data_IF_363598296065
#
_entry.id   IF_363598296065
#
_cell.length_a   1.000
_cell.length_b   1.000
_cell.length_c   1.000
_cell.angle_alpha   90.00
_cell.angle_beta   90.00
_cell.angle_gamma   90.00
#
_symmetry.space_group_name_H-M   'P 1'
#
loop_
_entity.id
_entity.type
_entity.pdbx_description
1 polymer ?
#
# COMPACT_ATOMS: atom_id res chain seq x y z
N UNK A 1 -33.02 -57.75 -36.46
CA UNK A 1 -31.67 -57.32 -37.01
C UNK A 1 -31.79 -55.68 -37.65
N UNK A 2 -32.07 -54.92 -36.44
CA UNK A 2 -30.63 -54.46 -36.68
C UNK A 2 -30.79 -53.01 -37.43
N UNK A 3 -30.75 -51.97 -37.39
CA UNK A 3 -30.32 -50.58 -36.67
C UNK A 3 -30.88 -49.46 -36.52
N UNK A 4 -30.44 -48.48 -35.55
CA UNK A 4 -31.06 -47.17 -35.48
C UNK A 4 -30.83 -45.98 -36.44
N UNK A 5 -31.49 -45.07 -36.31
CA UNK A 5 -31.57 -43.66 -35.80
C UNK A 5 -30.27 -43.17 -36.38
N UNK A 6 -30.71 -42.04 -36.82
CA UNK A 6 -30.05 -40.75 -37.62
C UNK A 6 -30.06 -39.53 -36.92
N UNK A 7 -29.02 -38.86 -35.72
CA UNK A 7 -28.82 -38.26 -34.64
C UNK A 7 -28.29 -37.24 -35.64
N UNK A 8 -28.65 -35.95 -35.26
CA UNK A 8 -27.84 -34.49 -35.85
C UNK A 8 -26.35 -34.07 -35.35
N UNK A 9 -25.91 -33.46 -36.22
CA UNK A 9 -24.75 -32.92 -36.47
C UNK A 9 -24.65 -31.68 -36.37
N UNK A 10 -24.86 -30.39 -35.86
CA UNK A 10 -24.82 -29.16 -35.29
C UNK A 10 -23.31 -29.19 -35.38
N UNK A 11 -22.51 -28.37 -36.62
CA UNK A 11 -20.76 -28.40 -36.25
C UNK A 11 -21.06 -27.15 -35.06
N UNK A 12 -19.81 -27.58 -34.28
CA UNK A 12 -19.36 -26.89 -33.15
C UNK A 12 -17.97 -26.11 -33.47
N UNK A 13 -18.18 -24.86 -33.62
CA UNK A 13 -17.06 -24.14 -33.52
C UNK A 13 -16.03 -23.82 -32.43
N UNK A 14 -14.75 -24.21 -32.49
CA UNK A 14 -13.74 -24.70 -31.25
C UNK A 14 -13.86 -23.09 -30.37
N UNK A 15 -13.93 -23.31 -29.44
CA UNK A 15 -14.05 -22.33 -28.08
C UNK A 15 -12.38 -22.02 -27.93
N UNK A 16 -12.39 -20.64 -28.53
CA UNK A 16 -11.22 -19.80 -28.13
C UNK A 16 -10.71 -19.83 -27.15
N UNK A 17 -9.45 -20.27 -26.98
CA UNK A 17 -9.02 -20.18 -25.35
C UNK A 17 -8.43 -19.04 -24.89
N UNK A 18 -9.84 -18.13 -23.75
CA UNK A 18 -9.91 -17.26 -23.29
C UNK A 18 -8.63 -17.23 -22.53
N UNK A 19 -7.55 -16.57 -22.39
CA UNK A 19 -7.03 -16.43 -20.84
C UNK A 19 -7.12 -16.18 -19.76
N UNK A 20 -6.55 -16.73 -18.71
CA UNK A 20 -7.67 -16.76 -17.90
C UNK A 20 -6.81 -15.37 -16.97
N UNK A 21 -8.43 -14.16 -17.47
CA UNK A 21 -7.76 -12.94 -15.90
C UNK A 21 -8.12 -13.53 -15.07
N UNK A 22 -6.53 -12.52 -14.00
CA UNK A 22 -6.04 -13.69 -12.70
C UNK A 22 -7.35 -12.69 -12.31
N UNK A 23 -8.52 -13.33 -11.03
CA UNK A 23 -9.03 -13.03 -10.51
C UNK A 23 -8.31 -11.60 -9.62
N UNK A 24 -9.07 -10.54 -9.18
CA UNK A 24 -8.55 -9.59 -7.97
C UNK A 24 -7.51 -10.12 -6.78
N UNK A 25 -8.27 -11.30 -6.51
CA UNK A 25 -7.66 -12.48 -5.60
C UNK A 25 -6.42 -12.50 -5.23
N UNK A 26 -6.17 -13.19 -6.32
CA UNK A 26 -4.25 -13.35 -6.59
C UNK A 26 -3.17 -12.39 -6.41
N UNK A 27 -3.67 -11.28 -6.44
CA UNK A 27 -2.63 -10.48 -6.77
C UNK A 27 -1.94 -9.91 -5.16
N UNK A 28 -0.57 -9.99 -5.62
CA UNK A 28 0.69 -9.89 -4.66
C UNK A 28 0.90 -8.20 -4.98
N UNK A 29 1.33 -7.20 -3.98
CA UNK A 29 1.79 -5.90 -4.31
C UNK A 29 3.20 -6.43 -2.83
N UNK A 30 3.92 -6.26 -2.99
CA UNK A 30 5.04 -6.32 -2.88
C UNK A 30 5.66 -5.05 -2.81
N UNK A 31 6.48 -4.57 -1.40
CA UNK A 31 7.27 -3.52 -1.98
C UNK A 31 8.73 -3.62 -1.17
N UNK A 32 9.91 -2.77 -1.32
CA UNK A 32 10.94 -3.12 -1.22
C UNK A 32 11.85 -1.40 -1.41
N UNK A 33 12.71 -1.43 -0.16
CA UNK A 33 13.71 -0.32 0.17
C UNK A 33 15.05 -0.22 -0.89
N UNK A 34 14.88 0.58 -1.46
CA UNK A 34 16.59 0.79 -2.59
C UNK A 34 16.71 1.56 -2.47
N UNK A 35 18.29 1.84 -2.86
CA UNK A 35 19.57 3.15 -2.82
C UNK A 35 18.51 3.88 -4.30
N UNK A 36 18.90 5.13 -3.83
CA UNK A 36 18.69 6.32 -5.19
C UNK A 36 19.70 5.85 -6.34
N UNK A 37 20.59 5.07 -5.82
CA UNK A 37 21.82 4.57 -6.85
C UNK A 37 21.41 3.20 -7.55
N UNK A 38 20.63 2.23 -7.07
CA UNK A 38 20.11 1.12 -7.58
C UNK A 38 18.95 1.64 -8.26
N UNK A 39 17.75 2.19 -7.40
CA UNK A 39 16.77 2.75 -7.89
C UNK A 39 16.86 3.22 -9.58
N UNK A 40 18.09 3.73 -9.96
CA UNK A 40 18.43 4.76 -10.98
C UNK A 40 18.90 3.14 -12.12
N UNK A 41 19.56 2.16 -11.37
CA UNK A 41 19.70 1.10 -12.76
C UNK A 41 18.48 0.75 -12.96
N UNK A 42 17.50 0.35 -11.80
CA UNK A 42 16.64 -0.44 -11.98
C UNK A 42 15.39 0.11 -13.15
N UNK A 43 15.36 1.96 -12.59
CA UNK A 43 14.44 2.46 -14.03
C UNK A 43 15.38 2.50 -15.74
N UNK A 44 16.75 1.88 -15.53
CA UNK A 44 17.42 2.96 -16.53
C UNK A 44 17.46 3.74 -17.41
N UNK A 45 18.25 3.97 -18.29
CA UNK A 45 18.32 5.30 -19.16
C UNK A 45 17.14 5.02 -20.13
N UNK A 46 16.18 6.62 -19.59
CA UNK A 46 15.25 6.79 -20.90
C UNK A 46 14.00 5.90 -20.28
N UNK A 47 14.03 4.62 -18.86
CA UNK A 47 13.42 3.80 -18.37
C UNK A 47 12.99 2.49 -19.12
N UNK A 48 14.26 2.56 -19.76
CA UNK A 48 13.99 1.63 -20.70
C UNK A 48 13.87 -0.19 -19.65
N UNK A 49 14.72 0.23 -19.00
CA UNK A 49 14.92 -1.38 -17.90
C UNK A 49 13.72 -1.58 -17.17
N UNK A 50 12.91 -0.75 -16.58
CA UNK A 50 11.22 -0.61 -16.36
C UNK A 50 10.71 -0.98 -17.09
N UNK A 51 10.24 -0.35 -18.15
CA UNK A 51 9.81 -1.09 -19.13
C UNK A 51 9.84 -2.58 -20.08
N UNK A 52 10.94 -2.69 -19.99
CA UNK A 52 11.24 -4.12 -20.58
C UNK A 52 10.75 -5.19 -19.26
N UNK A 53 11.29 -4.65 -17.73
CA UNK A 53 10.98 -5.46 -16.84
C UNK A 53 8.92 -5.58 -16.90
N UNK A 54 8.24 -4.67 -17.14
CA UNK A 54 6.96 -4.77 -17.29
C UNK A 54 6.72 -5.93 -18.56
N UNK A 55 7.70 -5.64 -19.41
CA UNK A 55 6.83 -6.25 -20.70
C UNK A 55 7.35 -7.82 -20.88
N UNK A 56 8.14 -7.98 -19.94
CA UNK A 56 9.10 -9.67 -19.57
C UNK A 56 8.16 -10.59 -18.57
N UNK A 57 7.54 -9.59 -17.89
CA UNK A 57 7.05 -9.84 -16.89
C UNK A 57 5.47 -9.71 -16.07
N UNK A 58 5.06 -9.22 -16.83
CA UNK A 58 3.75 -8.82 -16.91
C UNK A 58 3.20 -8.00 -15.90
N UNK A 59 3.93 -6.95 -14.69
CA UNK A 59 3.89 -6.77 -13.43
C UNK A 59 3.57 -5.09 -13.67
N UNK A 60 2.99 -4.81 -12.72
CA UNK A 60 3.03 -3.41 -12.56
C UNK A 60 3.91 -2.82 -11.90
N UNK A 61 4.74 -2.49 -12.31
CA UNK A 61 6.32 -1.90 -11.09
C UNK A 61 6.59 -0.35 -10.96
N UNK A 62 7.16 -0.28 -9.96
CA UNK A 62 7.14 1.35 -9.95
C UNK A 62 8.16 1.80 -9.12
N UNK A 63 8.60 2.81 -8.86
CA UNK A 63 9.68 3.69 -7.83
C UNK A 63 9.38 4.79 -7.46
N UNK A 64 9.60 4.98 -6.21
CA UNK A 64 8.82 6.35 -5.74
C UNK A 64 9.20 7.63 -6.06
N UNK A 65 8.99 8.55 -6.33
CA UNK A 65 10.09 10.19 -6.52
C UNK A 65 10.81 10.15 -5.64
N UNK A 66 12.00 10.66 -6.47
CA UNK A 66 13.07 11.16 -5.43
C UNK A 66 12.59 12.56 -4.66
N UNK A 67 13.31 11.84 -3.85
CA UNK A 67 13.11 13.15 -2.59
C UNK A 67 14.54 14.17 -2.62
N UNK A 68 14.56 15.17 -2.06
CA UNK A 68 16.05 15.85 -1.93
C UNK A 68 16.36 15.50 -0.26
N UNK A 69 17.83 15.60 -0.21
CA UNK A 69 18.35 14.86 1.09
C UNK A 69 18.14 13.29 1.18
N UNK A 70 17.11 12.43 0.57
CA UNK A 70 17.02 11.56 1.09
C UNK A 70 17.69 10.23 0.41
N UNK A 71 18.47 9.35 1.16
CA UNK A 71 18.78 8.27 -0.36
C UNK A 71 18.36 7.14 -0.40
N UNK A 72 17.23 6.34 -0.27
CA UNK A 72 16.09 5.62 0.08
C UNK A 72 15.17 5.89 -1.20
N UNK A 73 14.75 5.01 -1.18
CA UNK A 73 13.51 5.18 -2.23
C UNK A 73 12.42 3.71 -2.24
N UNK A 74 11.49 3.87 -2.70
CA UNK A 74 10.23 2.45 -2.35
C UNK A 74 10.35 1.43 -4.19
N UNK A 75 10.62 0.75 -3.90
CA UNK A 75 10.27 0.07 -5.20
C UNK A 75 8.62 -0.59 -5.05
N UNK A 76 7.65 -0.50 -6.00
CA UNK A 76 6.64 -1.14 -5.61
C UNK A 76 6.15 -2.23 -6.92
N UNK A 77 6.02 -3.13 -6.83
CA UNK A 77 5.62 -4.34 -7.97
C UNK A 77 4.62 -5.13 -7.50
N UNK A 78 3.59 -5.15 -8.47
CA UNK A 78 1.98 -5.47 -8.23
C UNK A 78 2.29 -6.51 -9.36
N UNK A 79 1.22 -7.89 -9.51
CA UNK A 79 1.44 -8.79 -9.72
C UNK A 79 0.49 -10.23 -9.27
N UNK A 80 0.69 -11.40 -10.31
CA UNK A 80 0.70 -12.92 -9.71
C UNK A 80 2.30 -13.27 -8.97
N UNK A 81 2.11 -13.80 -7.68
CA UNK A 81 3.32 -14.05 -7.28
C UNK A 81 4.40 -14.96 -8.09
N UNK A 82 4.36 -16.18 -8.98
CA UNK A 82 4.99 -15.93 -9.90
C UNK A 82 6.03 -15.06 -10.61
N UNK A 83 5.17 -13.92 -11.05
CA UNK A 83 5.13 -12.86 -11.74
C UNK A 83 6.14 -11.69 -11.29
N UNK A 84 5.87 -11.75 -9.22
CA UNK A 84 6.23 -10.78 -8.72
C UNK A 84 8.02 -11.65 -8.33
N UNK A 85 7.70 -12.76 -7.86
CA UNK A 85 9.33 -13.42 -8.44
C UNK A 85 10.48 -13.31 -8.76
N UNK A 86 9.20 -13.34 -10.22
CA UNK A 86 10.40 -13.65 -11.90
C UNK A 86 10.93 -12.01 -12.07
N UNK A 87 9.95 -10.82 -11.44
CA UNK A 87 10.51 -9.73 -11.55
C UNK A 87 11.46 -9.21 -10.93
N UNK A 88 11.73 -9.66 -9.12
CA UNK A 88 13.04 -9.31 -8.53
C UNK A 88 14.02 -10.14 -8.80
N UNK A 89 13.83 -11.37 -9.32
CA UNK A 89 15.23 -12.14 -10.06
C UNK A 89 15.61 -11.12 -11.19
N UNK A 90 15.18 -10.43 -12.10
CA UNK A 90 15.53 -9.66 -12.94
C UNK A 90 16.27 -8.30 -12.75
N UNK A 91 15.72 -7.49 -11.49
CA UNK A 91 15.83 -6.64 -11.27
C UNK A 91 17.07 -6.68 -10.38
N UNK A 92 17.75 -8.11 -9.67
CA UNK A 92 18.63 -8.31 -8.68
C UNK A 92 19.55 -8.40 -9.96
N UNK A 93 19.93 -9.17 -10.76
CA UNK A 93 20.28 -9.35 -11.96
C UNK A 93 20.69 -8.40 -12.35
N UNK A 94 20.00 -7.06 -12.83
CA UNK A 94 20.72 -5.88 -13.61
C UNK A 94 21.25 -5.39 -12.22
N UNK A 95 20.92 -5.21 -10.56
CA UNK A 95 21.71 -4.91 -9.81
C UNK A 95 23.34 -5.30 -10.17
N UNK A 96 23.48 -6.44 -9.61
CA UNK A 96 24.51 -7.26 -9.72
C UNK A 96 25.51 -6.87 -10.84
N UNK A 97 24.78 -7.30 -12.40
CA UNK A 97 25.26 -6.42 -13.42
C UNK A 97 26.06 -5.31 -13.51
N UNK A 98 25.22 -4.09 -12.74
CA UNK A 98 25.95 -3.13 -12.62
C UNK A 98 26.67 -2.42 -11.51
N UNK A 99 27.11 -3.46 -10.35
CA UNK A 99 27.97 -3.13 -9.52
C UNK A 99 29.19 -4.11 -9.84
N UNK A 100 30.06 -3.94 -10.91
CA UNK A 100 30.93 -5.34 -10.92
C UNK A 100 32.35 -5.42 -10.20
N UNK A 101 31.85 -4.70 -8.90
CA UNK A 101 33.51 -4.29 -8.20
C UNK A 101 33.18 -4.36 -6.66
N UNK A 102 33.52 -5.19 -5.69
CA UNK A 102 34.18 -4.78 -4.24
C UNK A 102 35.98 -5.91 -4.88
N UNK A 103 36.66 -5.30 -5.03
CA UNK A 103 37.97 -5.83 -4.93
C UNK A 103 38.47 -6.01 -3.70
N UNK A 104 39.35 -7.11 -3.56
CA UNK A 104 40.12 -7.36 -2.13
C UNK A 104 39.52 -8.35 -1.25
N UNK A 105 39.24 -9.38 -1.49
CA UNK A 105 39.65 -10.83 -0.80
C UNK A 105 38.95 -12.46 -1.91
N UNK A 106 40.19 -13.25 -2.29
CA UNK A 106 39.75 -13.68 -2.60
C UNK A 106 39.02 -15.30 -2.26
N UNK A 107 37.93 -15.51 -2.47
CA UNK A 107 37.07 -16.86 -2.61
C UNK A 107 35.85 -16.86 -3.23
N UNK A 108 35.95 -18.48 -3.69
CA UNK A 108 34.85 -18.10 -4.64
C UNK A 108 33.41 -17.73 -4.84
N UNK A 109 32.92 -16.49 -3.64
CA UNK A 109 32.00 -16.58 -3.51
C UNK A 109 31.42 -15.38 -4.30
N UNK A 110 30.03 -16.89 -4.59
CA UNK A 110 28.66 -16.13 -5.23
C UNK A 110 28.65 -14.32 -5.32
N UNK A 111 28.21 -13.65 -6.18
CA UNK A 111 27.63 -12.44 -5.89
C UNK A 111 26.13 -12.46 -5.39
N UNK A 112 26.59 -12.37 -3.92
CA UNK A 112 25.63 -11.99 -2.66
C UNK A 112 25.32 -10.55 -2.69
N UNK A 113 23.58 -10.60 -2.98
CA UNK A 113 23.01 -8.89 -3.10
C UNK A 113 22.12 -9.18 -2.19
N UNK A 114 21.80 -8.11 -1.45
CA UNK A 114 20.51 -7.89 -0.50
C UNK A 114 19.55 -7.20 -1.29
N UNK A 115 18.09 -7.33 -0.63
CA UNK A 115 16.75 -6.65 -1.07
C UNK A 115 15.96 -6.98 0.21
N UNK A 116 15.95 -5.28 0.71
CA UNK A 116 15.44 -5.09 1.82
C UNK A 116 13.89 -4.66 1.28
N UNK A 117 12.77 -5.98 1.77
CA UNK A 117 11.51 -5.75 1.60
C UNK A 117 10.76 -5.35 2.38
N UNK A 118 9.83 -4.50 2.70
CA UNK A 118 8.87 -3.97 3.51
C UNK A 118 7.27 -4.49 3.67
N UNK A 119 7.63 -5.26 4.72
CA UNK A 119 6.48 -6.55 5.13
C UNK A 119 5.62 -5.75 6.30
N UNK A 120 4.54 -5.37 6.42
CA UNK A 120 3.31 -5.22 7.43
C UNK A 120 3.95 -6.09 8.59
N UNK A 121 3.71 -5.22 10.03
CA UNK A 121 3.91 -5.81 11.19
C UNK A 121 3.03 -7.03 11.44
N UNK A 122 1.50 -7.29 10.67
CA UNK A 122 1.12 -7.98 11.32
C UNK A 122 0.82 -9.45 10.37
N UNK A 123 1.72 -9.10 8.52
CA UNK A 123 1.90 -10.34 8.41
C UNK A 123 3.43 -11.08 8.83
N UNK A 124 4.10 -10.50 9.31
CA UNK A 124 5.51 -11.24 9.98
C UNK A 124 5.30 -12.31 10.34
N UNK A 125 4.49 -12.46 11.18
CA UNK A 125 3.79 -13.31 11.89
C UNK A 125 3.69 -14.99 10.82
N UNK A 126 3.52 -14.57 9.41
CA UNK A 126 3.14 -15.56 8.27
C UNK A 126 4.64 -16.33 8.16
N UNK A 127 5.15 -15.35 7.87
CA UNK A 127 6.83 -15.52 7.12
C UNK A 127 7.64 -16.00 8.31
N UNK A 128 7.50 -15.74 9.61
CA UNK A 128 8.37 -16.35 10.37
C UNK A 128 7.92 -17.85 11.09
N UNK A 129 6.92 -17.90 11.58
CA UNK A 129 6.21 -18.88 11.92
C UNK A 129 6.63 -19.02 13.33
N UNK A 130 5.83 -20.39 13.81
CA UNK A 130 6.14 -20.63 15.18
C UNK A 130 7.17 -20.45 15.34
N UNK A 131 8.25 -20.13 16.76
CA UNK A 131 10.01 -20.31 16.52
C UNK A 131 10.85 -20.04 15.48
N UNK A 132 10.01 -19.47 14.75
CA UNK A 132 10.91 -19.21 13.45
C UNK A 132 11.15 -20.05 12.76
N UNK A 133 10.60 -21.10 12.61
CA UNK A 133 10.56 -22.61 12.30
C UNK A 133 10.11 -21.96 10.46
N UNK A 134 9.35 -21.49 10.03
CA UNK A 134 8.80 -21.15 8.74
C UNK A 134 9.95 -20.13 7.65
N UNK A 135 10.49 -19.25 8.42
CA UNK A 135 11.64 -18.39 7.97
C UNK A 135 12.75 -19.20 7.87
N UNK A 136 13.06 -20.28 8.76
CA UNK A 136 14.39 -21.17 8.83
C UNK A 136 13.97 -22.48 7.14
N UNK A 137 13.08 -22.51 7.27
CA UNK A 137 12.36 -23.65 5.82
C UNK A 137 12.32 -22.66 4.88
N UNK A 138 11.90 -21.33 4.83
CA UNK A 138 11.92 -20.51 3.62
C UNK A 138 13.80 -20.53 3.24
N UNK A 139 14.01 -20.31 4.12
CA UNK A 139 16.01 -20.07 3.69
C UNK A 139 16.65 -21.22 3.79
N UNK A 140 16.72 -22.41 3.91
CA UNK A 140 17.09 -23.61 3.62
C UNK A 140 16.46 -24.08 2.46
N UNK A 141 15.12 -23.87 1.78
CA UNK A 141 14.40 -23.98 0.59
C UNK A 141 15.03 -22.98 -0.49
N UNK A 142 15.13 -21.92 -0.10
CA UNK A 142 15.78 -21.27 -1.24
C UNK A 142 17.33 -20.89 -1.49
N UNK A 143 18.05 -20.86 -0.24
CA UNK A 143 19.64 -20.60 -0.40
C UNK A 143 19.55 -19.64 0.10
N UNK A 144 19.01 -18.72 0.30
CA UNK A 144 18.40 -17.27 0.78
C UNK A 144 18.63 -16.88 2.12
N UNK A 145 19.68 -16.26 2.66
CA UNK A 145 19.71 -15.76 3.93
C UNK A 145 18.80 -14.42 4.46
N UNK A 146 17.87 -14.91 5.19
CA UNK A 146 16.74 -13.99 5.68
C UNK A 146 16.44 -13.12 6.98
N UNK A 147 16.82 -11.93 7.31
CA UNK A 147 16.62 -11.37 8.62
C UNK A 147 15.34 -10.47 8.63
N UNK A 148 14.74 -10.84 9.37
CA UNK A 148 13.52 -10.00 9.90
C UNK A 148 14.26 -8.86 10.91
N UNK A 149 13.51 -7.70 11.09
CA UNK A 149 14.14 -6.40 11.73
C UNK A 149 12.98 -6.58 12.85
N UNK A 150 13.43 -6.33 14.14
CA UNK A 150 12.15 -6.69 15.42
C UNK A 150 11.76 -5.33 15.28
N UNK A 151 11.80 -4.25 14.69
CA UNK A 151 11.35 -2.45 14.91
C UNK A 151 10.20 -2.40 13.54
N UNK A 152 9.24 -1.56 14.18
CA UNK A 152 8.67 -0.92 12.56
C UNK A 152 9.32 0.21 12.10
N UNK A 153 9.03 0.98 10.88
CA UNK A 153 9.98 1.62 10.39
C UNK A 153 9.30 3.41 10.98
N UNK A 154 10.15 4.36 11.18
CA UNK A 154 9.11 5.21 11.42
C UNK A 154 8.23 5.62 10.51
N UNK A 155 7.23 6.33 11.81
CA UNK A 155 6.02 6.81 10.61
C UNK A 155 5.29 5.48 10.36
N UNK A 156 5.89 4.42 10.24
CA UNK A 156 4.73 3.16 9.57
C UNK A 156 4.47 1.47 10.73
N UNK A 157 3.48 0.75 9.70
CA UNK A 157 3.63 -0.40 10.47
C UNK A 157 4.56 -1.20 9.53
N UNK A 158 5.28 -0.53 8.85
CA UNK A 158 6.07 -1.93 7.97
C UNK A 158 7.45 -2.43 9.12
N UNK A 159 7.78 -3.61 8.74
CA UNK A 159 9.21 -4.32 9.01
C UNK A 159 10.10 -4.15 7.67
N UNK A 160 11.13 -4.03 8.33
CA UNK A 160 12.20 -4.64 6.93
C UNK A 160 12.14 -5.91 7.13
N UNK A 161 12.62 -6.85 6.07
CA UNK A 161 12.93 -8.48 6.02
C UNK A 161 14.31 -8.08 4.87
N UNK A 162 15.17 -7.91 5.23
CA UNK A 162 16.24 -8.71 4.38
C UNK A 162 16.79 -9.82 4.06
N UNK A 163 16.61 -9.93 2.48
CA UNK A 163 16.39 -11.31 1.62
C UNK A 163 17.91 -11.10 1.45
N UNK A 164 19.29 -11.85 1.59
CA UNK A 164 20.33 -12.11 1.17
C UNK A 164 20.46 -13.34 0.62
N UNK A 165 21.45 -13.08 -0.97
CA UNK A 165 22.04 -14.52 -2.11
C UNK A 165 21.87 -14.07 -3.05
N UNK A 166 22.16 -15.07 -4.08
CA UNK A 166 22.31 -14.98 -5.44
C UNK A 166 20.81 -14.77 -6.00
N UNK A 167 20.71 -13.98 -7.32
CA UNK A 167 19.95 -13.72 -7.95
C UNK A 167 18.77 -14.72 -7.95
N UNK A 168 18.85 -16.43 -7.97
CA UNK A 168 17.66 -17.23 -8.22
C UNK A 168 17.30 -17.67 -6.98
N UNK A 169 18.28 -17.47 -5.91
CA UNK A 169 17.68 -17.55 -4.14
C UNK A 169 16.99 -16.73 -3.47
N UNK A 170 17.27 -15.34 -4.22
CA UNK A 170 16.20 -14.44 -3.82
C UNK A 170 14.71 -14.26 -4.61
N UNK A 171 15.12 -14.66 -5.85
CA UNK A 171 13.86 -14.77 -6.48
C UNK A 171 12.84 -16.16 -6.05
N UNK A 172 13.60 -17.50 -5.08
CA UNK A 172 12.71 -18.65 -5.00
C UNK A 172 12.06 -18.05 -3.60
N UNK A 173 12.91 -17.30 -2.59
CA UNK A 173 12.52 -16.60 -1.37
C UNK A 173 11.08 -15.46 -1.71
N UNK A 174 11.58 -15.18 -2.28
CA UNK A 174 10.16 -14.17 -2.83
C UNK A 174 9.33 -14.48 -2.91
N UNK A 175 8.85 -15.68 -4.14
CA UNK A 175 8.13 -16.30 -4.26
C UNK A 175 7.22 -17.30 -3.17
N UNK A 176 8.28 -18.16 -2.17
CA UNK A 176 7.81 -18.32 -1.16
C UNK A 176 6.90 -17.19 0.08
N UNK A 177 7.88 -16.07 0.34
CA UNK A 177 7.36 -15.50 0.91
C UNK A 177 6.24 -14.05 0.40
N UNK A 178 5.46 -14.32 -0.58
CA UNK A 178 4.51 -14.45 -1.57
C UNK A 178 3.25 -15.11 -1.87
N UNK A 179 3.60 -16.26 -1.51
CA UNK A 179 2.46 -17.23 -1.02
C UNK A 179 2.17 -16.53 0.57
N UNK A 180 3.14 -16.79 1.55
CA UNK A 180 3.01 -16.55 2.64
C UNK A 180 2.00 -15.38 3.03
N UNK A 181 1.99 -14.35 1.93
CA UNK A 181 1.81 -12.79 2.61
C UNK A 181 0.46 -13.47 2.09
N UNK A 182 -0.13 -13.99 0.61
CA UNK A 182 -1.47 -13.65 0.44
C UNK A 182 -2.24 -15.36 0.71
N UNK A 183 -1.55 -15.52 1.61
CA UNK A 183 -2.86 -16.99 2.52
C UNK A 183 -3.34 -16.19 3.39
N UNK A 184 -2.88 -14.90 4.21
CA UNK A 184 -2.89 -14.12 5.25
C UNK A 184 -3.43 -12.80 4.79
N UNK A 185 -3.38 -12.36 3.63
CA UNK A 185 -3.35 -11.06 3.00
C UNK A 185 -4.27 -9.93 3.80
N UNK A 186 -5.56 -10.27 4.36
CA UNK A 186 -6.21 -9.85 4.95
C UNK A 186 -5.74 -9.40 6.81
N UNK A 187 -4.85 -9.59 7.34
CA UNK A 187 -4.34 -9.40 8.57
C UNK A 187 -3.12 -8.05 7.85
N UNK A 188 -3.07 -8.00 6.37
CA UNK A 188 -2.62 -6.79 6.29
C UNK A 188 -3.26 -5.56 5.70
N UNK A 189 -4.96 -5.84 5.81
CA UNK A 189 -5.13 -4.91 5.71
C UNK A 189 -5.13 -3.68 6.93
N UNK A 190 -4.97 -2.50 6.49
CA UNK A 190 -5.03 -1.32 7.48
C UNK A 190 -3.41 -1.04 7.77
N UNK A 191 -2.02 -1.57 6.76
CA UNK A 191 -1.05 -1.54 7.14
C UNK A 191 -0.21 0.21 6.69
N UNK A 192 -0.06 0.91 7.26
CA UNK A 192 0.79 2.31 7.14
C UNK A 192 1.87 2.06 6.57
N UNK A 193 1.94 2.37 4.94
CA UNK A 193 3.29 2.43 4.24
C UNK A 193 3.80 3.59 4.63
N UNK A 194 5.18 3.08 4.81
CA UNK A 194 6.63 3.63 4.66
C UNK A 194 6.92 4.73 3.84
N UNK A 195 7.59 6.02 3.80
CA UNK A 195 7.26 6.72 3.25
C UNK A 195 9.10 7.40 3.05
N UNK A 196 9.68 7.06 2.56
CA UNK A 196 11.38 7.99 2.54
C UNK A 196 10.96 9.16 2.93
N UNK A 197 11.68 10.27 3.77
CA UNK A 197 11.45 11.45 3.95
C UNK A 197 10.32 12.60 4.56
N UNK A 198 9.54 11.54 5.11
CA UNK A 198 8.51 12.29 6.04
C UNK A 198 8.95 12.11 7.32
N UNK A 199 10.67 12.30 7.55
CA UNK A 199 10.73 12.44 9.28
C UNK A 199 11.43 13.72 8.77
N UNK A 200 10.64 14.88 10.10
CA UNK A 200 10.44 16.00 10.58
C UNK A 200 10.90 16.74 9.15
N UNK A 201 9.74 17.72 9.08
CA UNK A 201 9.99 19.57 8.83
C UNK A 201 8.29 20.03 9.30
N UNK A 202 8.34 20.40 10.50
CA UNK A 202 7.17 21.30 10.89
C UNK A 202 6.80 21.21 11.64
N UNK A 203 7.33 21.04 13.30
CA UNK A 203 7.20 21.92 14.45
C UNK A 203 8.70 23.13 14.38
N UNK A 204 7.67 24.15 13.43
CA UNK A 204 8.45 25.41 13.78
C UNK A 204 7.37 26.62 12.74
N UNK A 205 7.21 27.50 13.77
CA UNK A 205 6.84 28.85 13.47
C UNK A 205 5.55 28.89 12.45
N UNK A 206 4.55 28.80 12.92
CA UNK A 206 2.95 30.27 12.65
C UNK A 206 3.76 31.31 12.38
N UNK A 207 3.63 32.00 11.60
CA UNK A 207 3.91 33.51 11.21
C UNK A 207 2.40 33.78 9.98
N UNK A 208 1.23 34.15 10.75
CA UNK A 208 0.06 34.87 9.42
C UNK A 208 0.83 35.90 9.49
N UNK A 209 0.98 36.97 8.53
CA UNK A 209 0.84 38.39 8.24
C UNK A 209 0.31 38.61 7.06
N UNK A 210 -0.28 39.23 6.41
CA UNK A 210 -0.98 40.23 5.38
C UNK A 210 -0.07 40.30 4.53
N UNK A 211 -0.21 40.27 3.28
CA UNK A 211 0.48 40.90 2.01
C UNK A 211 -1.00 41.35 0.65
N UNK A 212 -1.43 42.45 0.71
CA UNK A 212 -2.21 42.88 -0.44
C UNK A 212 -1.02 43.48 -1.33
N UNK A 213 -1.12 42.79 -2.61
CA UNK A 213 -1.32 43.91 -3.85
C UNK A 213 -1.91 43.39 -5.17
N UNK A 214 -2.75 43.94 -5.53
CA UNK A 214 -2.81 45.41 -6.21
C UNK A 214 -2.37 45.08 -7.96
N UNK A 215 -3.43 45.32 -8.76
CA UNK A 215 -3.34 45.72 -10.17
C UNK A 215 -4.42 45.05 -11.59
N UNK A 216 -5.44 45.97 -11.56
CA UNK A 216 -5.59 46.58 -12.39
C UNK A 216 -5.45 46.79 -13.72
N UNK A 217 -6.44 46.92 -14.57
CA UNK A 217 -6.83 47.11 -15.95
C UNK A 217 -5.64 47.04 -16.98
N UNK A 218 -5.68 47.29 -18.14
CA UNK A 218 -5.23 47.31 -19.46
C UNK A 218 -5.02 46.77 -20.12
N UNK A 219 -5.91 46.80 -21.42
CA UNK A 219 -6.11 47.01 -22.59
C UNK A 219 -5.23 46.51 -24.19
N UNK A 220 -6.41 45.82 -24.91
CA UNK A 220 -6.37 46.09 -26.11
C UNK A 220 -5.23 45.48 -27.19
N UNK A 221 -5.76 45.26 -28.74
CA UNK A 221 -5.97 45.05 -29.88
C UNK A 221 -5.51 43.25 -30.21
N UNK A 222 -6.30 42.77 -31.36
CA UNK A 222 -6.56 43.25 -32.49
C UNK A 222 -7.34 42.20 -33.20
N UNK A 223 -7.99 42.08 -33.83
CA UNK A 223 -9.15 42.49 -35.29
C UNK A 223 -8.44 41.17 -36.13
N UNK A 224 -9.14 40.87 -37.26
CA UNK A 224 -9.42 40.26 -38.36
C UNK A 224 -9.75 38.96 -38.59
N UNK A 225 -11.46 38.44 -39.14
CA UNK A 225 -11.62 38.75 -40.32
C UNK A 225 -12.94 37.78 -40.49
N UNK A 226 -13.84 38.14 -40.96
CA UNK A 226 -14.77 37.26 -41.99
C UNK A 226 -15.03 35.56 -42.21
N UNK A 227 -15.50 35.05 -42.64
CA UNK A 227 -16.20 34.70 -43.11
C UNK A 227 -17.74 33.90 -42.75
N UNK A 228 -18.96 33.88 -43.09
CA UNK A 228 -20.40 33.70 -43.48
C UNK A 228 -20.54 32.34 -43.66
N UNK A 229 -21.70 31.23 -42.98
CA UNK A 229 -22.64 30.76 -43.63
C UNK A 229 -22.69 29.15 -43.42
N UNK A 230 -24.06 29.36 -42.79
CA UNK A 230 -25.19 27.89 -43.03
C UNK A 230 -25.41 27.18 -41.95
N UNK A 231 -26.90 26.69 -41.56
CA UNK A 231 -27.89 25.97 -41.64
C UNK A 231 -27.66 25.77 -39.74
N UNK A 232 -29.13 26.38 -39.64
CA UNK A 232 -30.20 25.34 -38.46
C UNK A 232 -30.09 23.36 -38.72
N UNK A 233 -29.86 23.00 -37.64
CA UNK A 233 -30.92 22.00 -37.26
C UNK A 233 -31.00 20.85 -36.04
N UNK A 234 -31.47 20.59 -35.45
CA UNK A 234 -31.44 20.08 -33.63
C UNK A 234 -30.61 18.56 -33.77
N UNK A 235 -30.21 18.18 -32.98
CA UNK A 235 -29.83 16.80 -32.60
C UNK A 235 -29.60 16.86 -31.17
N UNK A 236 -30.23 16.35 -30.39
CA UNK A 236 -30.40 14.98 -29.17
C UNK A 236 -29.82 15.28 -28.29
N UNK A 237 -30.11 16.05 -26.81
CA UNK A 237 -29.01 15.52 -25.81
C UNK A 237 -29.10 14.45 -25.68
N UNK A 238 -27.70 13.76 -25.57
CA UNK A 238 -27.48 12.41 -25.42
C UNK A 238 -26.14 13.35 -24.59
N UNK A 239 -26.55 13.18 -23.26
CA UNK A 239 -26.01 13.17 -21.97
C UNK A 239 -24.84 12.64 -22.29
N UNK A 240 -23.06 12.94 -22.85
CA UNK A 240 -22.44 12.35 -22.34
C UNK A 240 -22.04 12.26 -20.56
N UNK A 241 -22.12 11.41 -20.16
CA UNK A 241 -21.61 10.85 -18.47
C UNK A 241 -19.97 10.93 -18.85
N UNK A 242 -19.68 11.88 -18.46
CA UNK A 242 -18.24 12.72 -17.97
C UNK A 242 -17.50 11.62 -17.33
N UNK A 243 -16.89 10.73 -17.60
CA UNK A 243 -15.74 9.71 -17.16
C UNK A 243 -14.79 11.25 -16.44
N UNK A 244 -14.98 11.36 -15.26
CA UNK A 244 -14.11 11.96 -14.57
C UNK A 244 -14.79 12.62 -12.84
N UNK A 245 -13.66 12.63 -12.01
CA UNK A 245 -12.23 12.50 -11.66
C UNK A 245 -11.69 11.26 -10.03
N UNK A 246 -10.55 11.34 -10.02
CA UNK A 246 -10.32 10.55 -9.00
C UNK A 246 -10.94 10.54 -7.67
N UNK A 247 -10.90 9.05 -6.65
CA UNK A 247 -11.38 9.24 -5.65
C UNK A 247 -11.38 10.29 -4.43
N UNK A 248 -12.41 10.93 -4.42
CA UNK A 248 -11.96 12.36 -3.40
C UNK A 248 -11.21 11.62 -1.98
N UNK A 249 -10.11 11.41 -1.33
CA UNK A 249 -10.06 10.66 -0.65
C UNK A 249 -10.11 11.72 0.75
N UNK A 250 -10.00 12.01 1.42
CA UNK A 250 -10.07 13.16 2.74
C UNK A 250 -9.63 12.49 4.30
N UNK A 251 -8.67 13.31 4.46
CA UNK A 251 -7.95 13.28 5.89
C UNK A 251 -8.69 13.50 6.77
N UNK A 252 -9.20 12.95 7.87
CA UNK A 252 -9.30 13.94 8.98
C UNK A 252 -8.67 13.04 10.31
N UNK A 253 -8.59 13.83 11.24
CA UNK A 253 -7.92 13.65 12.23
C UNK A 253 -8.46 13.80 14.02
N UNK A 254 -8.75 13.05 14.42
CA UNK A 254 -9.57 13.14 16.05
C UNK A 254 -8.60 12.84 17.22
N UNK A 255 -8.84 13.76 18.39
CA UNK A 255 -7.92 13.32 19.57
C UNK A 255 -8.95 12.32 20.34
N UNK A 256 -8.43 11.52 21.03
CA UNK A 256 -9.27 10.42 22.04
C UNK A 256 -8.51 10.24 23.29
N UNK A 257 -8.72 10.24 24.36
CA UNK A 257 -8.56 9.90 25.55
C UNK A 257 -7.79 8.21 25.85
N UNK A 258 -6.69 8.46 25.91
CA UNK A 258 -5.92 7.09 26.04
C UNK A 258 -6.63 6.08 27.01
N UNK A 259 -7.06 6.67 27.89
CA UNK A 259 -8.39 5.66 28.58
C UNK A 259 -9.92 4.91 27.68
N UNK A 260 -10.21 5.78 26.63
CA UNK A 260 -11.13 5.33 25.99
C UNK A 260 -10.49 4.78 24.95
N UNK A 261 -9.50 4.64 24.79
CA UNK A 261 -8.98 3.81 22.98
C UNK A 261 -9.19 2.23 23.63
N UNK A 262 -8.53 2.10 24.74
CA UNK A 262 -8.87 0.56 24.73
C UNK A 262 -10.58 -0.16 24.10
N UNK A 263 -11.76 0.58 24.30
CA UNK A 263 -13.24 0.23 24.37
C UNK A 263 -13.30 0.41 22.85
N UNK A 264 -12.74 1.22 22.08
CA UNK A 264 -12.69 1.47 20.66
C UNK A 264 -12.22 0.59 19.91
N UNK A 265 -10.74 -0.07 20.40
CA UNK A 265 -9.98 -1.61 19.79
C UNK A 265 -10.81 -2.24 19.74
N UNK A 266 -11.27 -2.85 20.93
CA UNK A 266 -12.07 -4.13 21.73
C UNK A 266 -11.17 -5.11 22.08
N UNK A 267 -11.28 -6.11 22.33
CA UNK A 267 -10.64 -7.36 22.54
C UNK A 267 -10.16 -8.17 21.05
N UNK A 268 -8.44 -8.15 21.03
CA UNK A 268 -7.75 -8.37 20.09
C UNK A 268 -7.86 -7.42 18.71
N UNK A 269 -8.78 -5.82 18.94
CA UNK A 269 -8.43 -5.19 18.17
C UNK A 269 -10.18 -5.34 16.93
N UNK A 270 -11.23 -6.17 17.70
CA UNK A 270 -12.18 -6.77 16.89
C UNK A 270 -13.01 -5.40 16.65
N UNK A 271 -13.30 -4.49 17.39
CA UNK A 271 -14.28 -4.00 17.51
C UNK A 271 -13.82 -2.65 16.14
N UNK A 272 -12.34 -2.28 16.25
CA UNK A 272 -11.44 -1.20 15.35
C UNK A 272 -11.74 -1.90 14.12
N UNK A 273 -11.46 -3.15 13.62
CA UNK A 273 -12.03 -3.82 12.24
C UNK A 273 -13.10 -4.29 11.96
N UNK A 274 -14.20 -4.43 12.70
CA UNK A 274 -15.61 -3.91 12.55
C UNK A 274 -15.71 -2.49 12.15
N UNK A 275 -15.10 -1.85 13.01
CA UNK A 275 -15.33 0.06 12.67
C UNK A 275 -15.24 0.22 10.68
N UNK A 276 -13.68 -0.04 10.91
CA UNK A 276 -12.85 0.07 9.80
C UNK A 276 -13.72 -0.77 8.72
N UNK A 277 -14.32 -1.73 8.64
CA UNK A 277 -15.17 -2.63 7.85
C UNK A 277 -16.54 -2.05 7.10
N UNK A 278 -16.99 -1.69 8.23
CA UNK A 278 -18.51 -0.63 8.33
C UNK A 278 -18.37 0.65 7.42
N UNK A 279 -17.40 0.98 7.88
CA UNK A 279 -17.17 2.77 7.02
C UNK A 279 -16.59 2.59 5.73
N UNK A 280 -15.71 1.73 5.55
CA UNK A 280 -14.78 1.95 4.26
C UNK A 280 -13.79 2.58 4.31
N UNK A 281 -13.67 3.41 5.66
CA UNK A 281 -12.24 4.27 5.68
C UNK A 281 -11.37 3.58 6.66
N UNK A 282 -9.91 4.26 6.19
CA UNK A 282 -8.77 3.56 7.07
C UNK A 282 -8.69 4.31 7.92
N UNK A 283 -8.66 4.09 9.22
CA UNK A 283 -7.95 4.90 10.49
C UNK A 283 -6.85 3.96 11.13
N UNK A 284 -5.93 5.06 11.00
CA UNK A 284 -4.74 4.05 11.76
C UNK A 284 -4.93 5.21 13.61
N UNK A 285 -4.00 5.15 14.14
CA UNK A 285 -4.10 5.15 15.73
C UNK A 285 -2.09 5.13 16.19
N UNK A 286 -2.32 6.14 16.55
CA UNK A 286 -0.91 6.71 17.07
C UNK A 286 -0.63 5.44 18.00
N UNK A 287 0.84 4.90 18.48
CA UNK A 287 1.49 4.47 19.45
C UNK A 287 1.51 5.15 21.19
N UNK A 288 2.17 6.17 20.69
CA UNK A 288 1.90 7.32 21.90
C UNK A 288 0.83 8.41 21.76
N UNK A 289 0.85 8.92 23.02
CA UNK A 289 0.25 9.78 23.10
C UNK A 289 0.77 10.55 22.62
N UNK A 290 -0.10 12.06 22.03
CA UNK A 290 -0.11 12.93 21.02
C UNK A 290 0.44 14.04 21.78
N UNK A 291 0.10 14.54 23.16
CA UNK A 291 0.46 14.96 24.13
C UNK A 291 0.53 15.40 25.64
N UNK A 292 1.17 15.42 26.45
CA UNK A 292 1.02 15.52 27.51
C UNK A 292 -0.40 15.47 28.68
N UNK A 293 -1.35 15.77 27.45
CA UNK A 293 -2.69 15.49 28.47
C UNK A 293 -3.44 13.95 28.22
N UNK A 294 -2.40 12.99 27.80
CA UNK A 294 -2.85 11.56 27.45
C UNK A 294 -3.69 11.17 26.77
N UNK A 295 -4.13 12.18 25.55
CA UNK A 295 -4.74 11.81 24.34
C UNK A 295 -3.86 11.29 23.12
N UNK A 296 -4.66 10.42 22.44
CA UNK A 296 -4.19 9.39 21.59
C UNK A 296 -5.15 9.97 19.82
N UNK A 297 -4.12 10.40 19.16
CA UNK A 297 -4.53 10.96 17.47
C UNK A 297 -5.25 9.56 16.62
N UNK A 298 -6.35 10.07 16.29
CA UNK A 298 -6.50 8.51 15.42
C UNK A 298 -6.73 9.21 14.02
N UNK A 299 -6.06 9.06 12.94
CA UNK A 299 -6.22 9.74 11.47
C UNK A 299 -6.93 8.88 10.51
N UNK A 300 -8.45 9.02 10.01
CA UNK A 300 -9.35 8.63 8.70
C UNK A 300 -8.92 9.11 7.92
N UNK A 301 -8.64 8.26 6.49
CA UNK A 301 -8.69 8.43 5.40
C UNK A 301 -9.83 7.26 4.70
N UNK A 302 -10.46 8.31 3.79
CA UNK A 302 -11.67 7.84 3.13
C UNK A 302 -12.35 8.89 2.12
N UNK A 303 -13.33 8.14 1.46
CA UNK A 303 -14.00 9.32 1.04
C UNK A 303 -14.72 9.89 2.36
N UNK A 304 -16.15 11.11 1.48
CA UNK A 304 -15.94 12.09 2.79
C UNK A 304 -17.30 11.04 3.72
N UNK A 305 -18.41 10.27 2.78
CA UNK A 305 -19.07 9.55 3.60
C UNK A 305 -18.74 8.56 4.19
N UNK A 306 -17.52 8.07 3.28
CA UNK A 306 -16.94 6.73 4.77
C UNK A 306 -16.38 7.56 5.86
N UNK A 307 -15.60 8.34 5.57
CA UNK A 307 -15.19 9.13 7.13
C UNK A 307 -16.10 9.86 7.53
N UNK A 308 -17.03 10.20 7.71
CA UNK A 308 -18.22 10.86 8.62
C UNK A 308 -18.98 9.12 9.40
N UNK A 309 -19.67 8.03 8.33
CA UNK A 309 -19.32 6.83 9.07
C UNK A 309 -19.03 6.32 9.72
N UNK A 310 -17.07 6.50 9.72
CA UNK A 310 -15.95 6.29 10.43
C UNK A 310 -16.11 7.19 11.67
N UNK A 311 -16.43 8.19 11.57
CA UNK A 311 -16.38 9.20 12.62
C UNK A 311 -17.80 8.79 13.79
N UNK A 312 -19.13 8.18 12.91
CA UNK A 312 -20.14 8.41 13.69
C UNK A 312 -19.91 7.28 14.29
N UNK A 313 -19.31 5.79 14.44
CA UNK A 313 -19.21 4.66 14.70
C UNK A 313 -18.21 5.15 15.47
N UNK A 314 -16.97 5.46 15.63
CA UNK A 314 -16.20 5.65 16.47
C UNK A 314 -16.81 7.01 17.80
N UNK A 315 -17.52 7.97 17.79
CA UNK A 315 -18.01 8.57 18.60
C UNK A 315 -19.40 7.51 19.25
N UNK A 316 -20.23 6.66 18.84
CA UNK A 316 -20.71 6.24 18.97
C UNK A 316 -20.53 4.99 20.34
N UNK A 317 -19.31 4.52 20.03
CA UNK A 317 -18.64 3.49 20.68
C UNK A 317 -17.85 4.13 22.16
N UNK A 318 -17.96 5.89 22.13
CA UNK A 318 -16.93 6.21 22.90
C UNK A 318 -18.13 6.51 23.70
N UNK A 319 -19.43 6.88 23.49
CA UNK A 319 -20.62 7.51 24.14
C UNK A 319 -21.12 6.24 25.17
N UNK A 320 -20.95 5.29 24.00
CA UNK A 320 -21.36 4.18 24.94
C UNK A 320 -20.62 3.73 26.06
N UNK A 321 -19.59 3.55 25.69
CA UNK A 321 -18.48 3.69 27.31
C UNK A 321 -18.44 4.68 28.06
N UNK A 322 -18.60 5.91 28.16
CA UNK A 322 -18.61 7.00 29.12
C UNK A 322 -19.80 6.87 29.78
N UNK A 323 -21.09 6.09 29.08
CA UNK A 323 -22.52 6.15 29.92
C UNK A 323 -21.81 4.31 30.92
N UNK A 324 -21.25 3.79 30.58
CA UNK A 324 -20.78 2.56 31.12
C UNK A 324 -20.19 2.75 32.26
N UNK A 325 -18.98 3.75 32.27
CA UNK A 325 -18.33 4.17 33.69
C UNK A 325 -19.17 5.20 34.47
N UNK A 326 -20.01 5.94 34.05
CA UNK A 326 -20.93 6.97 34.80
C UNK A 326 -21.78 5.94 36.26
N UNK A 327 -22.06 5.09 35.25
CA UNK A 327 -23.21 3.94 35.96
C UNK A 327 -22.22 3.41 36.87
N UNK A 328 -21.13 2.63 37.10
CA UNK A 328 -20.83 2.14 38.09
C UNK A 328 -19.63 2.73 38.53
N UNK A 329 -19.50 4.48 38.41
CA UNK A 329 -18.75 5.18 39.94
C UNK A 329 -20.24 5.60 40.70
N UNK A 330 -21.58 5.67 40.04
CA UNK A 330 -22.99 6.01 40.97
C UNK A 330 -23.13 4.65 41.83
N UNK A 331 -22.91 3.24 41.12
CA UNK A 331 -22.97 2.37 41.97
C UNK A 331 -22.07 2.36 43.20
N UNK A 332 -20.86 2.79 42.84
CA UNK A 332 -19.78 2.92 43.97
C UNK A 332 -19.89 3.77 45.28
N UNK A 333 -20.11 4.93 44.42
CA UNK A 333 -20.63 5.95 45.49
C UNK A 333 -21.69 5.63 46.66
N UNK A 334 -22.66 5.01 46.35
CA UNK A 334 -24.03 4.67 46.73
C UNK A 334 -23.87 3.91 47.95
N UNK A 335 -23.04 2.07 47.35
CA UNK A 335 -22.41 1.53 48.36
C UNK A 335 -21.06 1.90 49.86
N UNK A 336 -20.61 2.87 49.45
CA UNK A 336 -19.89 3.59 50.61
C UNK A 336 -20.51 4.74 51.50
N UNK A 337 -21.63 4.86 51.16
CA UNK A 337 -22.76 5.84 52.03
C UNK A 337 -23.33 5.03 52.80
N UNK A 338 -23.61 3.60 52.61
CA UNK A 338 -24.50 2.58 53.40
C UNK A 338 -23.48 1.89 54.52
#
# INVERSE_FOLDING_TARGET
MSDSSAHNRDSASPLQSRSPTPSPQDTLTLRALVSTKDAGVIIGKAGKNVAELREQTGVKAGVSKVIQGVHERVLTVTGPVESVAKAYTLIISQLVASNPSSPITASPSSSHTTVRLLISHNLMGTIIGRSGLKIKAIQDGSGARMVASKEMLPQSTERIVDVQGSPEAIGLAIEEIGKCLLEDWERGMGTVLYRPGTSEERTGTRRSTNGLSSSSYGGSRRSNGDNVRRATSPSSQQASVAAQPAANMRTQNISIPSDMVGCIIGRSGTKITEIRRLSGSRISIAKAPHDETGERMFTIVGTPEANEKALFLLYNQLESEKERRVGREAQQQQEMQD
#
